data_IF_465995078968
#
_entry.id   IF_465995078968
#
_cell.length_a   1.000
_cell.length_b   1.000
_cell.length_c   1.000
_cell.angle_alpha   90.00
_cell.angle_beta   90.00
_cell.angle_gamma   90.00
#
_symmetry.space_group_name_H-M   'P 1'
#
loop_
_entity.id
_entity.type
_entity.pdbx_description
1 polymer ?
#
# COMPACT_ATOMS: atom_id res chain seq x y z
N UNK A 1 5.59 -13.71 -9.21
CA UNK A 1 5.35 -12.34 -8.42
C UNK A 1 6.47 -12.62 -7.24
N UNK A 2 7.30 -11.36 -7.08
CA UNK A 2 8.56 -11.75 -6.06
C UNK A 2 7.74 -11.74 -4.74
N UNK A 3 8.97 -11.83 -3.36
CA UNK A 3 8.51 -11.81 -2.17
C UNK A 3 7.95 -10.78 -1.78
N UNK A 4 8.57 -9.37 -2.30
CA UNK A 4 8.26 -8.19 -1.96
C UNK A 4 6.59 -7.69 -2.74
N UNK A 5 6.69 -8.13 -3.48
CA UNK A 5 5.46 -7.68 -4.54
C UNK A 5 4.04 -8.61 -3.83
N UNK A 6 4.71 -9.80 -3.17
CA UNK A 6 3.48 -10.56 -2.71
C UNK A 6 3.17 -9.53 -1.06
N UNK A 7 4.55 -9.52 -0.44
CA UNK A 7 4.01 -8.65 0.58
C UNK A 7 2.83 -7.46 0.39
N UNK A 8 3.65 -6.83 -0.13
CA UNK A 8 2.77 -5.55 -0.27
C UNK A 8 1.71 -5.36 -0.54
N UNK A 9 1.06 -6.61 -1.38
CA UNK A 9 -0.35 -6.91 -2.04
C UNK A 9 -0.92 -7.76 -0.77
N UNK A 10 -0.34 -8.48 -0.01
CA UNK A 10 -0.97 -8.80 1.30
C UNK A 10 -1.29 -7.64 2.46
N UNK A 11 -0.74 -6.64 2.44
CA UNK A 11 -1.02 -5.66 2.78
C UNK A 11 -1.64 -4.51 2.64
N UNK A 12 -1.93 -4.47 1.24
CA UNK A 12 -2.71 -3.42 0.28
C UNK A 12 -4.33 -4.25 0.77
N UNK A 13 -4.23 -5.47 0.78
CA UNK A 13 -5.50 -6.07 0.84
C UNK A 13 -6.20 -6.69 1.82
N UNK A 14 -5.08 -6.22 2.83
CA UNK A 14 -5.20 -6.41 4.50
C UNK A 14 -5.19 -8.18 4.87
N UNK A 15 -4.74 -8.59 4.26
CA UNK A 15 -4.39 -10.64 4.30
C UNK A 15 -3.58 -10.39 5.36
N UNK A 16 -2.35 -9.19 5.59
CA UNK A 16 -1.39 -9.31 6.50
C UNK A 16 -1.53 -7.91 7.03
N UNK A 17 -1.32 -7.76 8.67
CA UNK A 17 -1.25 -6.31 9.57
C UNK A 17 -0.48 -5.49 9.11
N UNK A 18 -0.82 -3.87 8.87
CA UNK A 18 -0.29 -3.14 8.57
C UNK A 18 1.30 -3.31 9.28
N UNK A 19 0.82 -3.09 10.96
CA UNK A 19 1.92 -3.23 11.82
C UNK A 19 3.45 -3.93 11.62
N UNK A 20 3.16 -5.27 11.28
CA UNK A 20 4.29 -6.43 10.83
C UNK A 20 4.42 -5.82 9.46
N UNK A 21 3.84 -4.89 8.44
CA UNK A 21 4.43 -4.52 7.28
C UNK A 21 5.24 -3.32 7.53
N UNK A 22 5.21 -2.37 8.57
CA UNK A 22 6.21 -1.07 9.25
C UNK A 22 6.69 -1.42 9.46
N UNK A 23 7.10 -2.97 10.73
CA UNK A 23 8.24 -3.38 10.93
C UNK A 23 8.96 -4.10 10.16
N UNK A 24 8.25 -4.74 8.96
CA UNK A 24 9.61 -5.01 7.86
C UNK A 24 10.24 -3.85 6.85
N UNK A 25 9.02 -3.09 6.89
CA UNK A 25 10.03 -1.74 6.01
C UNK A 25 10.88 -1.59 6.95
N UNK A 26 10.86 -0.72 8.47
CA UNK A 26 11.74 0.05 9.34
C UNK A 26 13.29 -0.91 9.14
N UNK A 27 12.79 -2.06 9.03
CA UNK A 27 14.04 -2.93 9.14
C UNK A 27 15.07 -2.68 7.54
N UNK A 28 14.78 -2.15 6.65
CA UNK A 28 15.15 -2.01 5.59
C UNK A 28 16.33 -1.23 5.18
N UNK A 29 17.30 -1.55 4.30
CA UNK A 29 17.92 -0.57 4.60
C UNK A 29 17.46 0.78 3.68
N UNK A 30 18.01 2.40 3.96
CA UNK A 30 16.94 3.46 3.43
C UNK A 30 17.24 3.31 1.88
N UNK A 31 18.21 2.25 1.19
CA UNK A 31 18.35 2.32 -0.07
C UNK A 31 16.74 1.68 -0.76
N UNK A 32 16.72 0.20 0.16
CA UNK A 32 15.78 -0.59 -0.11
C UNK A 32 14.01 -0.07 -0.01
N UNK A 33 14.20 0.83 0.94
CA UNK A 33 12.76 1.76 1.98
C UNK A 33 12.73 2.12 0.68
N UNK A 34 13.54 2.94 -0.33
CA UNK A 34 12.92 3.92 -1.02
C UNK A 34 12.37 3.15 -2.61
N UNK A 35 13.17 2.28 -3.26
CA UNK A 35 12.73 0.72 -3.80
C UNK A 35 11.52 0.55 -3.38
N UNK A 36 11.07 0.03 -2.42
CA UNK A 36 9.27 -0.14 -1.76
C UNK A 36 8.69 1.07 -2.10
N UNK A 37 8.97 2.32 -1.99
CA UNK A 37 8.33 3.29 -1.95
C UNK A 37 7.76 3.38 -3.72
N UNK A 38 8.91 3.34 -4.66
CA UNK A 38 8.87 3.16 -5.54
C UNK A 38 7.88 2.25 -6.44
N UNK A 39 7.93 0.51 -5.90
CA UNK A 39 7.20 0.11 -6.34
C UNK A 39 5.49 0.05 -5.79
N UNK A 40 5.64 0.72 -4.52
CA UNK A 40 4.08 1.05 -4.33
C UNK A 40 3.40 1.89 -4.84
N UNK A 41 4.37 2.85 -5.17
CA UNK A 41 3.71 4.04 -6.48
C UNK A 41 3.26 3.25 -7.40
N UNK A 42 4.45 2.60 -8.37
CA UNK A 42 4.23 1.65 -9.70
C UNK A 42 2.79 1.08 -9.26
N UNK A 43 2.46 -0.16 -8.76
CA UNK A 43 1.01 -0.36 -8.17
C UNK A 43 0.05 0.54 -7.79
N UNK A 44 0.12 1.39 -7.53
CA UNK A 44 -1.32 2.45 -7.25
C UNK A 44 -1.48 2.90 -8.48
N UNK A 45 -0.48 2.88 -9.48
CA UNK A 45 -0.56 3.92 -10.73
C UNK A 45 -1.43 2.23 -11.95
N UNK A 46 -0.84 1.21 -11.52
CA UNK A 46 -1.14 -0.09 -12.25
C UNK A 46 -2.85 -0.37 -11.77
N UNK A 47 -3.05 0.21 -10.31
CA UNK A 47 -4.63 -0.57 -9.46
C UNK A 47 -5.19 0.66 -10.48
N UNK A 48 -5.23 1.65 -11.07
CA UNK A 48 -6.29 3.43 -11.35
C UNK A 48 -6.44 3.52 -10.38
N UNK A 49 -5.69 4.32 -8.81
CA UNK A 49 -5.28 5.29 -8.22
C UNK A 49 -5.86 6.48 -8.73
N UNK A 50 -6.91 6.79 -8.34
CA UNK A 50 -7.22 8.39 -8.51
C UNK A 50 -7.54 9.31 -7.31
N UNK A 51 -7.43 10.55 -7.54
CA UNK A 51 -7.37 11.92 -6.44
C UNK A 51 -8.43 11.68 -5.43
N UNK A 52 -9.42 10.76 -5.92
CA UNK A 52 -10.67 10.35 -4.49
C UNK A 52 -10.64 10.01 -3.74
N UNK A 53 -9.39 8.98 -3.89
CA UNK A 53 -9.16 7.47 -3.29
C UNK A 53 -7.91 8.57 -2.65
N UNK A 54 -7.57 9.91 -2.18
CA UNK A 54 -6.64 10.11 -1.32
C UNK A 54 -6.97 10.36 0.19
N UNK A 55 -8.71 10.75 0.38
CA UNK A 55 -8.80 11.50 1.45
C UNK A 55 -9.18 9.71 2.20
N UNK A 56 -9.75 8.73 1.61
CA UNK A 56 -10.21 7.84 2.52
C UNK A 56 -8.82 7.21 2.53
N UNK A 57 -7.83 7.24 1.87
CA UNK A 57 -6.19 6.46 1.92
C UNK A 57 -5.72 6.89 3.30
N UNK A 58 -5.41 8.29 3.32
CA UNK A 58 -5.16 9.07 4.94
C UNK A 58 -5.89 8.53 5.67
N UNK A 59 -7.22 8.74 5.74
CA UNK A 59 -7.94 7.90 7.15
C UNK A 59 -7.56 6.61 7.69
N UNK A 60 -7.33 5.45 6.23
CA UNK A 60 -7.09 4.29 6.67
C UNK A 60 -5.72 3.91 6.91
N UNK A 61 -4.51 4.75 6.70
CA UNK A 61 -3.19 4.91 6.80
C UNK A 61 -2.73 5.23 8.30
N UNK A 62 -3.73 5.97 9.18
CA UNK A 62 -3.89 5.96 10.38
C UNK A 62 -2.76 7.56 10.51
N UNK A 63 -2.25 8.16 9.52
CA UNK A 63 -1.59 9.51 9.53
C UNK A 63 -2.39 10.35 9.77
N UNK A 64 -1.69 11.86 10.58
CA UNK A 64 -2.40 12.90 10.67
C UNK A 64 -2.67 13.51 9.29
N UNK A 65 -3.72 14.29 8.91
CA UNK A 65 -4.17 14.73 7.49
C UNK A 65 -3.06 15.91 7.39
N UNK A 66 -2.28 16.67 8.70
CA UNK A 66 -1.49 17.53 8.15
C UNK A 66 0.10 16.85 8.07
N UNK A 67 0.16 16.16 8.23
CA UNK A 67 1.34 15.29 7.62
C UNK A 67 1.72 14.96 6.30
N UNK A 68 2.55 15.71 5.86
CA UNK A 68 3.37 15.94 4.29
C UNK A 68 2.78 14.85 3.46
N UNK A 69 2.68 13.77 3.34
CA UNK A 69 2.00 12.87 2.20
C UNK A 69 0.75 12.95 2.37
N UNK A 70 0.23 13.04 3.46
CA UNK A 70 -1.20 13.25 3.34
C UNK A 70 -1.44 14.58 2.75
N UNK A 71 -1.16 15.55 2.70
CA UNK A 71 -1.43 16.97 2.47
C UNK A 71 -0.92 16.88 0.94
N UNK A 72 -0.17 15.83 0.37
CA UNK A 72 0.40 15.95 -1.19
C UNK A 72 -0.92 15.14 -1.99
N UNK A 73 -0.99 14.02 -1.27
CA UNK A 73 -1.81 12.58 -1.84
C UNK A 73 -3.30 13.37 -2.38
N UNK A 74 -3.64 14.71 -1.14
CA UNK A 74 -5.08 15.05 -1.84
C UNK A 74 -4.95 16.42 -2.31
N UNK A 75 -3.96 16.42 -3.09
CA UNK A 75 -3.45 17.81 -3.79
C UNK A 75 -3.34 17.99 -5.22
N UNK A 76 -4.13 18.59 -6.68
CA UNK A 76 -3.31 18.54 -7.78
C UNK A 76 -3.37 17.00 -8.42
N UNK A 77 -2.93 17.01 -9.32
CA UNK A 77 -2.13 15.97 -10.05
C UNK A 77 -1.55 14.57 -9.78
N UNK A 78 -2.56 13.46 -9.36
CA UNK A 78 -1.83 11.97 -8.70
C UNK A 78 -0.53 11.63 -9.16
N UNK A 79 -0.01 11.30 -10.24
CA UNK A 79 1.37 10.70 -10.56
C UNK A 79 2.22 11.47 -10.04
N UNK A 80 2.14 13.06 -10.03
CA UNK A 80 3.03 13.92 -9.85
C UNK A 80 3.32 14.22 -8.30
N UNK A 81 2.47 13.61 -7.40
CA UNK A 81 2.22 13.27 -6.09
C UNK A 81 3.02 12.59 -5.53
N UNK A 82 2.34 11.34 -6.56
CA UNK A 82 3.16 10.20 -5.49
C UNK A 82 4.80 10.28 -5.84
N UNK A 83 4.95 10.67 -7.27
CA UNK A 83 6.58 11.10 -7.03
C UNK A 83 7.29 12.12 -5.99
N UNK A 84 6.45 12.85 -5.91
CA UNK A 84 6.93 13.84 -4.51
C UNK A 84 6.86 12.99 -2.87
N UNK A 85 5.73 12.00 -3.31
CA UNK A 85 5.77 11.12 -1.89
C UNK A 85 6.91 10.64 -1.96
N UNK A 86 7.24 10.03 -2.69
CA UNK A 86 8.23 8.90 -2.95
C UNK A 86 9.96 9.54 -2.80
N UNK A 87 9.78 10.66 -2.87
CA UNK A 87 11.25 11.17 -2.38
C UNK A 87 11.35 12.44 -1.53
N UNK A 88 10.45 11.94 -0.53
CA UNK A 88 10.14 12.58 0.68
C UNK A 88 11.50 12.05 1.59
N UNK A 89 11.83 13.25 2.21
CA UNK A 89 13.08 12.81 3.49
C UNK A 89 12.83 11.05 4.25
N UNK A 90 13.49 10.94 4.79
CA UNK A 90 13.46 9.72 5.15
C UNK A 90 12.59 9.37 6.81
N UNK A 91 13.18 10.81 7.25
CA UNK A 91 11.81 10.38 8.79
C UNK A 91 10.24 10.28 7.88
N UNK A 92 9.97 10.88 6.92
CA UNK A 92 8.62 11.21 6.20
C UNK A 92 8.52 9.32 5.92
N UNK A 93 9.10 8.65 5.67
CA UNK A 93 9.10 7.60 4.60
C UNK A 93 8.08 6.03 5.28
N UNK A 94 8.14 6.02 6.78
CA UNK A 94 7.00 5.20 7.44
C UNK A 94 5.80 5.91 7.10
N UNK A 95 5.57 6.65 7.36
CA UNK A 95 3.94 7.77 6.58
C UNK A 95 4.00 7.70 5.11
N UNK A 96 4.48 7.78 4.57
CA UNK A 96 4.57 7.58 2.93
C UNK A 96 3.90 6.10 2.71
N UNK A 97 4.45 5.55 3.24
CA UNK A 97 4.55 3.48 3.48
C UNK A 97 2.90 3.37 3.89
N UNK A 98 3.19 3.83 4.84
CA UNK A 98 1.23 3.60 5.58
C UNK A 98 0.50 4.36 4.75
N UNK A 99 0.83 5.30 4.24
CA UNK A 99 -0.05 6.15 2.92
C UNK A 99 -0.57 5.39 2.13
N UNK A 100 0.90 5.08 0.84
CA UNK A 100 0.52 4.03 -0.24
C UNK A 100 0.27 2.75 -0.30
N UNK A 101 0.52 1.89 1.17
CA UNK A 101 -0.06 0.90 1.36
C UNK A 101 -1.58 1.32 1.35
N UNK A 102 -2.34 1.95 1.83
CA UNK A 102 -3.69 2.59 1.76
C UNK A 102 -4.39 2.70 0.42
N UNK A 103 -3.38 3.58 0.03
CA UNK A 103 -4.22 3.94 -1.05
C UNK A 103 -3.92 2.72 -2.25
N UNK A 104 -3.15 1.87 -2.40
CA UNK A 104 -3.21 0.48 -3.34
C UNK A 104 -4.27 -0.03 -2.71
N UNK A 105 -4.44 -0.21 -1.61
CA UNK A 105 -5.61 -1.16 -0.74
C UNK A 105 -7.37 -0.33 -1.36
N UNK A 106 -7.44 1.09 -1.39
CA UNK A 106 -8.71 1.52 -1.63
C UNK A 106 -8.80 1.22 -3.37
N UNK A 107 -7.88 1.66 -4.25
CA UNK A 107 -8.10 1.38 -5.58
C UNK A 107 -8.12 0.14 -6.16
N UNK A 108 -7.06 -0.96 -5.42
CA UNK A 108 -7.14 -2.21 -5.84
C UNK A 108 -9.34 -2.97 -5.56
N UNK A 109 -9.27 -2.31 -4.36
CA UNK A 109 -10.91 -3.14 -3.91
C UNK A 109 -11.82 -2.25 -4.86
N UNK A 110 -11.76 -1.35 -5.38
CA UNK A 110 -12.50 -0.17 -6.37
C UNK A 110 -12.60 -0.99 -7.65
N UNK A 111 -11.45 -1.59 -8.28
CA UNK A 111 -11.03 -2.47 -9.21
C UNK A 111 -11.60 -3.79 -9.06
N UNK A 112 -11.26 -4.36 -8.04
CA UNK A 112 -12.17 -5.59 -7.72
C UNK A 112 -13.50 -5.39 -7.60
N UNK A 113 -14.34 -4.63 -7.36
CA UNK A 113 -15.75 -4.73 -7.35
C UNK A 113 -16.17 -4.49 -8.61
N UNK A 114 -15.75 -3.72 -9.34
CA UNK A 114 -15.52 -2.96 -10.88
C UNK A 114 -15.45 -4.18 -12.06
N UNK A 115 -14.58 -5.31 -11.74
CA UNK A 115 -13.96 -5.58 -13.24
C UNK A 115 -13.03 -7.14 -12.59
N UNK A 116 -13.81 -7.66 -11.56
CA UNK A 116 -13.09 -8.94 -10.82
C UNK A 116 -14.26 -9.75 -10.33
N UNK A 117 -15.93 -9.07 -10.36
CA UNK A 117 -17.32 -9.40 -9.74
C UNK A 117 -17.54 -10.99 -10.47
N UNK A 118 -16.66 -11.14 -11.92
CA UNK A 118 -17.73 -12.74 -11.97
C UNK A 118 -16.16 -13.37 -11.93
N UNK A 119 -15.62 -13.43 -11.38
CA UNK A 119 -13.75 -14.12 -11.63
C UNK A 119 -12.86 -13.77 -11.68
N UNK A 120 -11.52 -13.33 -11.23
CA UNK A 120 -10.55 -13.09 -11.39
C UNK A 120 -9.29 -14.06 -11.56
N UNK A 121 -8.41 -13.67 -12.90
CA UNK A 121 -7.18 -14.32 -13.02
C UNK A 121 -6.23 -13.33 -12.39
N UNK A 122 -6.05 -12.83 -11.85
CA UNK A 122 -4.54 -12.45 -11.35
C UNK A 122 -3.96 -12.72 -10.29
N UNK A 123 -3.02 -13.14 -10.31
CA UNK A 123 -2.12 -14.08 -9.24
C UNK A 123 -1.98 -13.39 -7.73
N UNK A 124 -2.36 -12.00 -7.90
CA UNK A 124 -2.17 -11.00 -6.62
C UNK A 124 -3.81 -11.16 -5.87
N UNK A 125 -5.08 -11.78 -6.55
CA UNK A 125 -5.82 -11.72 -5.85
C UNK A 125 -6.26 -13.34 -5.83
N UNK A 126 -5.13 -14.19 -5.81
CA UNK A 126 -5.17 -15.68 -5.47
C UNK A 126 -4.30 -15.83 -4.48
N UNK A 127 -4.02 -14.73 -2.97
CA UNK A 127 -3.21 -14.46 -2.52
C UNK A 127 -3.83 -15.37 -1.16
N UNK A 128 -3.29 -16.62 -0.44
CA UNK A 128 -4.62 -17.72 0.74
C UNK A 128 -3.82 -16.40 1.84
N UNK A 129 -4.84 -15.54 2.73
CA UNK A 129 -4.43 -15.28 3.78
C UNK A 129 -3.29 -16.27 4.37
N UNK A 130 -2.27 -16.22 5.25
CA UNK A 130 -1.22 -16.61 5.45
C UNK A 130 -2.14 -17.21 6.87
N UNK A 131 -2.09 -18.15 6.80
CA UNK A 131 -2.41 -19.85 7.50
C UNK A 131 -1.76 -19.29 9.19
N UNK A 132 -2.16 -18.49 10.07
CA UNK A 132 -2.01 -18.77 11.33
C UNK A 132 -2.94 -20.39 12.01
N UNK A 133 -2.02 -20.77 11.28
CA UNK A 133 -2.65 -22.28 12.20
C UNK A 133 -1.19 -22.96 13.01
N UNK A 134 -1.13 -21.95 13.97
CA UNK A 134 -0.57 -23.08 15.68
C UNK A 134 -1.96 -22.60 16.09
N UNK A 135 -2.61 -24.17 15.76
CA UNK A 135 -3.69 -25.07 16.45
C UNK A 135 -3.04 -25.26 17.51
N UNK A 136 -2.76 -25.30 18.40
CA UNK A 136 -2.76 -25.90 19.99
C UNK A 136 -2.95 -27.74 19.92
N UNK A 137 -1.57 -27.88 19.87
CA UNK A 137 -1.36 -29.54 20.93
C UNK A 137 -0.88 -29.31 21.93
N UNK A 138 -2.10 -28.81 22.87
CA UNK A 138 -1.95 -29.31 24.03
C UNK A 138 -2.27 -31.45 24.00
#
# INVERSE_FOLDING_TARGET
MDERTVMLNELAQGLRPLGQGVEWFEALPPEDQFEVLLDLGGHCIQARATVEDGPESVRLAGIRPTHTPAVLITRGQLAGQLTKIINLPQDERVKAFRLLVAMLGVADKRRRERFCADGCTHAWHQLAAGADTEAATA
#
